data_IF_335276245589
#
_entry.id   IF_335276245589
#
_cell.length_a   1.000
_cell.length_b   1.000
_cell.length_c   1.000
_cell.angle_alpha   90.00
_cell.angle_beta   90.00
_cell.angle_gamma   90.00
#
_symmetry.space_group_name_H-M   'P 1'
#
loop_
_entity.id
_entity.type
_entity.pdbx_description
1 polymer ?
#
# COMPACT_ATOMS: atom_id res chain seq x y z
N UNK A 1 23.34 -29.67 -53.82
CA UNK A 1 22.37 -28.74 -53.26
C UNK A 1 22.14 -29.20 -51.74
N UNK A 2 22.51 -27.48 -50.99
CA UNK A 2 22.10 -27.90 -50.17
C UNK A 2 20.53 -27.61 -49.55
N UNK A 3 19.71 -28.15 -48.54
CA UNK A 3 18.29 -27.74 -48.73
C UNK A 3 18.37 -27.28 -47.19
N UNK A 4 18.71 -25.90 -46.66
CA UNK A 4 18.12 -25.88 -45.47
C UNK A 4 16.93 -25.29 -45.56
N UNK A 5 15.79 -26.03 -45.46
CA UNK A 5 14.51 -25.38 -45.14
C UNK A 5 13.51 -26.10 -43.74
N UNK A 6 13.39 -25.32 -42.74
CA UNK A 6 12.31 -25.06 -41.79
C UNK A 6 12.30 -27.15 -41.05
N UNK A 7 12.91 -26.97 -39.98
CA UNK A 7 12.56 -27.44 -38.84
C UNK A 7 12.12 -26.07 -38.34
N UNK A 8 10.30 -26.73 -38.38
CA UNK A 8 9.11 -25.83 -38.06
C UNK A 8 9.04 -26.21 -36.32
N UNK A 9 9.42 -25.28 -35.75
CA UNK A 9 9.27 -26.13 -34.29
C UNK A 9 8.06 -26.13 -34.30
N UNK A 10 7.41 -26.73 -34.28
CA UNK A 10 5.93 -27.12 -33.99
C UNK A 10 5.57 -26.83 -32.19
N UNK A 11 5.05 -25.92 -31.81
CA UNK A 11 5.02 -25.13 -30.35
C UNK A 11 4.22 -26.58 -29.91
N UNK A 12 4.73 -26.96 -29.08
CA UNK A 12 3.47 -28.28 -28.55
C UNK A 12 2.16 -27.43 -27.45
N UNK A 13 1.12 -27.31 -28.43
CA UNK A 13 -0.20 -27.06 -27.29
C UNK A 13 0.28 -27.42 -26.13
N UNK A 14 -0.02 -26.58 -24.98
CA UNK A 14 -0.57 -26.99 -23.70
C UNK A 14 -1.45 -27.45 -23.66
N UNK A 15 -1.95 -27.98 -22.37
CA UNK A 15 -2.93 -28.81 -22.48
C UNK A 15 -4.43 -27.76 -21.67
N UNK A 16 -4.74 -27.32 -22.70
CA UNK A 16 -6.23 -26.09 -22.16
C UNK A 16 -7.24 -26.82 -21.88
N UNK A 17 -7.51 -26.49 -20.60
CA UNK A 17 -8.75 -27.79 -20.04
C UNK A 17 -9.92 -27.05 -21.10
N UNK A 18 -10.80 -27.88 -21.82
CA UNK A 18 -12.02 -27.99 -22.57
C UNK A 18 -13.01 -27.88 -21.54
N UNK A 19 -13.53 -26.55 -21.27
CA UNK A 19 -14.39 -26.66 -20.03
C UNK A 19 -15.36 -25.49 -20.24
N UNK A 20 -16.66 -25.62 -20.54
CA UNK A 20 -17.46 -24.89 -20.79
C UNK A 20 -17.26 -23.44 -19.65
N UNK A 21 -16.76 -21.72 -20.44
CA UNK A 21 -16.47 -20.48 -19.88
C UNK A 21 -17.63 -20.66 -18.71
N UNK A 22 -17.64 -20.96 -17.40
CA UNK A 22 -18.68 -20.62 -16.66
C UNK A 22 -18.38 -19.29 -16.42
N UNK A 23 -19.98 -18.33 -16.37
CA UNK A 23 -19.45 -16.98 -16.18
C UNK A 23 -18.74 -17.21 -14.74
N UNK A 24 -17.50 -16.09 -14.41
CA UNK A 24 -17.23 -15.63 -13.14
C UNK A 24 -17.93 -14.78 -12.70
N UNK A 25 -18.59 -15.57 -11.60
CA UNK A 25 -19.47 -15.00 -10.37
C UNK A 25 -18.98 -13.32 -9.96
N UNK A 26 -19.61 -12.15 -11.11
CA UNK A 26 -19.29 -11.38 -10.67
C UNK A 26 -19.34 -10.93 -9.27
N UNK A 27 -18.46 -11.40 -8.48
CA UNK A 27 -19.03 -10.80 -7.10
C UNK A 27 -19.02 -9.72 -6.94
N UNK A 28 -19.99 -9.05 -6.34
CA UNK A 28 -21.03 -8.00 -6.24
C UNK A 28 -19.82 -7.12 -5.01
N UNK A 29 -19.26 -6.29 -5.68
CA UNK A 29 -18.15 -5.27 -4.66
C UNK A 29 -18.83 -4.99 -3.50
N UNK A 30 -19.48 -5.78 -2.62
CA UNK A 30 -20.61 -5.20 -1.63
C UNK A 30 -19.57 -3.84 -1.36
N UNK A 31 -20.27 -2.32 -1.18
CA UNK A 31 -19.73 -1.59 -0.02
C UNK A 31 -19.55 -2.30 1.21
N UNK A 32 -18.76 -1.37 2.06
CA UNK A 32 -18.36 -2.22 3.70
C UNK A 32 -19.57 -1.44 4.56
N UNK A 33 -20.74 -2.14 5.00
CA UNK A 33 -21.19 -1.50 5.81
C UNK A 33 -21.48 -0.64 6.88
N UNK A 34 -21.77 0.17 7.38
CA UNK A 34 -21.69 1.36 8.43
C UNK A 34 -21.42 0.93 9.59
N UNK A 35 -21.85 -0.70 10.03
CA UNK A 35 -20.96 -1.32 11.47
C UNK A 35 -19.74 -1.80 11.04
N UNK A 36 -18.86 -1.83 9.86
CA UNK A 36 -17.84 -2.35 9.69
C UNK A 36 -17.28 -1.14 9.87
N UNK A 37 -17.36 0.16 9.16
CA UNK A 37 -16.18 1.22 8.45
C UNK A 37 -16.14 1.50 10.37
N UNK A 38 -17.58 1.94 11.27
CA UNK A 38 -17.46 2.17 12.28
C UNK A 38 -16.24 1.41 13.21
N UNK A 39 -16.55 0.32 13.19
CA UNK A 39 -15.31 -0.53 14.20
C UNK A 39 -14.44 -0.37 13.11
N UNK A 40 -13.95 0.16 12.08
CA UNK A 40 -12.58 0.19 11.46
C UNK A 40 -11.55 1.54 12.27
N UNK A 41 -12.48 2.33 12.09
CA UNK A 41 -12.33 3.82 12.80
C UNK A 41 -11.71 3.60 14.12
N UNK A 42 -12.42 2.95 14.86
CA UNK A 42 -12.56 2.59 16.22
C UNK A 42 -10.99 1.94 16.44
N UNK A 43 -10.95 0.71 15.15
CA UNK A 43 -9.52 0.21 15.36
C UNK A 43 -8.24 1.28 15.05
N UNK A 44 -8.41 2.10 14.01
CA UNK A 44 -7.70 2.66 13.70
C UNK A 44 -7.25 4.08 14.65
N UNK A 45 -8.51 4.86 15.80
CA UNK A 45 -8.21 5.50 16.49
C UNK A 45 -7.20 4.79 17.87
N UNK A 46 -7.04 3.92 18.20
CA UNK A 46 -5.61 2.96 18.66
C UNK A 46 -4.55 3.32 18.03
N UNK A 47 -3.87 4.45 18.89
CA UNK A 47 -2.57 4.92 18.67
C UNK A 47 -1.64 3.99 18.16
N UNK A 48 -1.19 4.01 17.14
CA UNK A 48 -0.41 3.80 16.41
C UNK A 48 0.97 3.66 17.07
N UNK A 49 1.33 3.02 17.97
CA UNK A 49 1.74 2.70 18.93
C UNK A 49 3.46 3.80 18.94
N UNK A 50 3.07 4.99 19.61
CA UNK A 50 3.91 6.26 19.30
C UNK A 50 5.60 5.67 19.44
N UNK A 51 6.08 5.64 18.23
CA UNK A 51 7.58 5.06 17.92
C UNK A 51 8.07 5.77 19.51
N UNK A 52 8.66 5.20 20.67
CA UNK A 52 9.11 5.72 21.64
C UNK A 52 10.52 6.29 21.00
N UNK A 53 11.04 7.40 21.42
CA UNK A 53 12.78 7.55 20.51
C UNK A 53 13.66 6.52 21.73
N UNK A 54 14.48 5.68 20.93
CA UNK A 54 15.25 5.08 21.65
C UNK A 54 16.67 5.52 22.09
N UNK A 55 16.73 7.04 21.21
CA UNK A 55 18.18 7.83 22.01
C UNK A 55 17.91 9.22 22.31
N UNK A 56 17.90 9.92 22.85
CA UNK A 56 18.19 11.19 23.19
C UNK A 56 18.22 12.28 22.22
N UNK A 57 18.36 12.35 21.10
CA UNK A 57 18.81 13.12 19.72
C UNK A 57 17.53 12.40 19.07
N UNK A 58 16.56 11.10 19.02
CA UNK A 58 15.25 11.20 18.46
C UNK A 58 14.32 12.20 19.57
N UNK A 59 14.32 11.76 20.76
CA UNK A 59 13.61 12.92 21.79
C UNK A 59 13.49 14.19 21.93
N UNK A 60 14.68 14.82 21.21
CA UNK A 60 14.90 16.14 21.06
C UNK A 60 14.48 16.73 19.50
N UNK A 61 14.65 15.86 18.29
CA UNK A 61 14.27 16.20 17.87
C UNK A 61 12.91 15.73 17.78
N UNK A 62 12.07 14.98 18.00
CA UNK A 62 10.72 15.09 17.68
C UNK A 62 10.05 16.07 18.55
N UNK A 63 10.94 16.51 20.17
CA UNK A 63 10.06 18.05 20.91
C UNK A 63 9.87 19.06 20.43
N UNK A 64 11.33 19.01 19.58
CA UNK A 64 11.21 20.33 18.45
C UNK A 64 10.43 20.37 17.26
N UNK A 65 9.91 19.39 16.76
CA UNK A 65 9.24 19.48 15.45
C UNK A 65 7.88 19.64 16.34
N UNK A 66 7.43 18.91 17.82
CA UNK A 66 6.65 19.47 18.06
C UNK A 66 5.91 20.48 18.19
N UNK A 67 7.11 21.36 19.27
CA UNK A 67 6.72 22.49 19.47
C UNK A 67 6.53 23.73 17.99
N UNK A 68 6.98 23.55 16.96
CA UNK A 68 7.29 24.19 16.21
C UNK A 68 5.66 23.78 15.45
N UNK A 69 5.15 22.81 15.29
CA UNK A 69 3.82 22.73 14.72
C UNK A 69 2.81 23.39 15.41
N UNK A 70 2.83 23.25 16.66
CA UNK A 70 2.04 24.15 18.00
C UNK A 70 2.37 26.08 17.24
N UNK A 71 3.21 26.44 17.17
CA UNK A 71 3.58 27.60 16.74
C UNK A 71 2.93 28.33 15.87
N UNK A 72 2.22 29.47 16.27
CA UNK A 72 1.26 30.27 15.31
C UNK A 72 2.08 30.67 14.25
N UNK A 73 1.86 31.18 13.16
CA UNK A 73 3.03 30.94 11.80
C UNK A 73 3.23 32.40 12.13
N UNK A 74 2.62 33.19 12.50
CA UNK A 74 3.54 34.68 12.94
C UNK A 74 4.37 34.90 14.04
N UNK A 75 4.68 33.49 14.53
CA UNK A 75 5.86 33.39 15.90
C UNK A 75 6.97 32.53 15.53
N UNK A 76 6.65 31.70 14.45
CA UNK A 76 7.77 31.16 14.13
C UNK A 76 9.09 31.66 13.12
N UNK A 77 10.18 31.07 13.57
CA UNK A 77 11.47 31.45 13.35
C UNK A 77 12.00 30.65 12.64
N UNK A 78 12.75 30.98 11.65
CA UNK A 78 13.19 30.06 10.39
C UNK A 78 14.93 30.41 11.18
N UNK A 79 15.77 29.52 11.17
CA UNK A 79 17.33 29.58 11.44
C UNK A 79 17.71 28.85 10.04
N UNK A 80 17.91 29.70 9.24
CA UNK A 80 18.69 29.33 7.52
C UNK A 80 20.34 29.32 8.39
N UNK A 81 20.62 27.87 7.42
CA UNK A 81 21.89 27.59 7.71
C UNK A 81 22.64 28.11 6.31
#
# INVERSE_FOLDING_TARGET
MPDMTDRETARPGLPIRIDISREQSSLPRFAPTAAFVSQLIVGRAAPVAQRRPINAVGAYRQSATSAVRRMPEGYRKTVVA
#
